data_IF_741022429336
#
_entry.id   IF_741022429336
#
_cell.length_a   1.000
_cell.length_b   1.000
_cell.length_c   1.000
_cell.angle_alpha   90.00
_cell.angle_beta   90.00
_cell.angle_gamma   90.00
#
_symmetry.space_group_name_H-M   'P 1'
#
loop_
_entity.id
_entity.type
_entity.pdbx_description
1 polymer ?
#
# COMPACT_ATOMS: atom_id res chain seq x y z
N UNK A 1 -9.76 -23.94 -31.31
CA UNK A 1 -9.33 -22.67 -30.59
C UNK A 1 -10.12 -22.44 -29.46
N UNK A 2 -8.91 -22.42 -28.00
CA UNK A 2 -10.12 -22.27 -27.25
C UNK A 2 -10.22 -21.22 -26.29
N UNK A 3 -11.56 -21.34 -25.74
CA UNK A 3 -12.05 -19.94 -25.51
C UNK A 3 -11.41 -19.37 -24.13
N UNK A 4 -10.49 -18.84 -24.37
CA UNK A 4 -10.37 -17.89 -23.09
C UNK A 4 -10.68 -16.54 -23.13
N UNK A 5 -11.77 -16.06 -23.73
CA UNK A 5 -12.34 -14.73 -23.51
C UNK A 5 -12.79 -14.05 -22.10
N UNK A 6 -11.96 -13.37 -21.96
CA UNK A 6 -12.22 -12.34 -20.63
C UNK A 6 -12.78 -12.73 -19.15
N UNK A 7 -12.58 -13.37 -19.09
CA UNK A 7 -12.65 -14.05 -17.11
C UNK A 7 -11.30 -12.50 -16.59
N UNK A 8 -12.16 -11.93 -15.83
CA UNK A 8 -11.14 -10.93 -15.25
C UNK A 8 -10.28 -11.51 -13.99
N UNK A 9 -8.81 -11.06 -14.93
CA UNK A 9 -7.68 -11.66 -13.99
C UNK A 9 -7.93 -11.41 -12.32
N UNK A 10 -7.95 -12.65 -11.44
CA UNK A 10 -8.26 -12.30 -10.18
C UNK A 10 -7.03 -12.00 -9.70
N UNK A 11 -6.35 -11.23 -9.04
CA UNK A 11 -5.16 -11.27 -8.51
C UNK A 11 -5.38 -11.21 -6.84
N UNK A 12 -4.56 -11.22 -6.23
CA UNK A 12 -4.44 -11.54 -4.63
C UNK A 12 -3.87 -10.43 -4.61
N UNK A 13 -5.09 -10.34 -3.15
CA UNK A 13 -5.35 -8.91 -2.46
C UNK A 13 -3.78 -8.81 -1.64
N UNK A 14 -2.84 -7.41 -2.12
CA UNK A 14 -1.94 -7.60 -1.11
C UNK A 14 -2.23 -6.79 0.31
N UNK A 15 -1.25 -7.14 1.24
CA UNK A 15 -1.42 -6.75 2.53
C UNK A 15 -0.57 -5.69 2.53
N UNK A 16 -1.72 -4.79 3.30
CA UNK A 16 -1.35 -3.26 3.67
C UNK A 16 -0.21 -3.69 4.78
N UNK A 17 1.04 -3.73 4.57
CA UNK A 17 1.99 -3.77 5.11
C UNK A 17 3.07 -3.20 5.31
N UNK A 18 4.01 -2.35 5.41
CA UNK A 18 4.85 -1.48 4.88
C UNK A 18 6.35 -2.41 4.29
N UNK A 19 6.52 -3.84 5.05
CA UNK A 19 7.50 -4.56 4.86
C UNK A 19 6.86 -5.34 3.63
N UNK A 20 5.94 -5.56 3.24
CA UNK A 20 5.69 -5.93 2.13
C UNK A 20 5.57 -5.06 0.58
N UNK A 21 4.86 -3.81 1.27
CA UNK A 21 4.93 -2.58 0.08
C UNK A 21 6.01 -1.84 -0.28
N UNK A 22 7.41 -1.94 0.75
CA UNK A 22 8.50 -2.02 0.78
C UNK A 22 9.12 -2.62 -0.46
N UNK A 23 9.16 -4.00 -0.11
CA UNK A 23 9.38 -5.12 -1.13
C UNK A 23 9.09 -4.98 -2.07
N UNK A 24 7.68 -5.05 -2.17
CA UNK A 24 6.81 -4.60 -3.67
C UNK A 24 7.55 -3.78 -4.53
N UNK A 25 7.86 -2.40 -3.96
CA UNK A 25 7.65 -1.29 -4.97
C UNK A 25 9.31 -0.91 -5.33
N UNK A 26 10.25 -1.77 -4.50
CA UNK A 26 11.54 -1.67 -4.69
C UNK A 26 11.91 -2.86 -6.28
N UNK A 27 10.98 -4.26 -6.23
CA UNK A 27 10.80 -5.12 -7.20
C UNK A 27 10.12 -4.40 -8.33
N UNK A 28 9.47 -3.30 -8.37
CA UNK A 28 8.67 -2.52 -9.40
C UNK A 28 10.11 -0.92 -9.69
N UNK A 29 11.13 -1.51 -9.38
CA UNK A 29 12.08 -0.18 -9.60
C UNK A 29 12.13 1.12 -8.84
N UNK A 30 10.96 1.42 -8.40
CA UNK A 30 11.13 3.00 -7.36
C UNK A 30 12.21 2.84 -6.43
N UNK A 31 12.62 4.22 -6.16
CA UNK A 31 13.11 4.06 -5.69
C UNK A 31 13.01 4.70 -3.69
N UNK A 32 13.63 3.12 -3.55
CA UNK A 32 13.19 3.34 -2.28
C UNK A 32 14.01 3.44 -0.84
N UNK A 33 15.26 4.15 -1.73
CA UNK A 33 16.55 4.76 -0.95
C UNK A 33 15.95 5.93 -0.63
N UNK A 34 15.09 6.73 -1.02
CA UNK A 34 13.95 8.00 -0.89
C UNK A 34 12.88 8.07 -0.26
N UNK A 35 12.36 6.54 -0.41
CA UNK A 35 11.28 6.82 -0.01
C UNK A 35 10.99 6.02 0.54
N UNK A 36 9.92 5.38 1.72
CA UNK A 36 10.02 4.21 1.97
C UNK A 36 8.26 4.66 3.05
N UNK A 37 7.72 3.52 2.73
CA UNK A 37 6.05 3.34 3.66
C UNK A 37 6.88 3.05 5.12
N UNK A 38 5.91 3.79 5.78
CA UNK A 38 5.81 2.98 7.25
C UNK A 38 4.15 3.07 7.56
N UNK A 39 4.14 2.37 9.00
CA UNK A 39 3.50 2.48 10.16
C UNK A 39 3.04 3.58 10.34
N UNK A 40 0.94 4.10 10.34
CA UNK A 40 0.30 5.11 11.13
C UNK A 40 -0.43 4.72 12.23
N UNK A 41 0.17 4.69 13.52
CA UNK A 41 -0.35 4.25 14.28
C UNK A 41 -1.77 4.16 15.27
N UNK A 42 -1.62 6.11 14.77
CA UNK A 42 -2.75 6.34 15.19
C UNK A 42 -3.17 7.91 14.37
N UNK A 43 -4.30 8.43 14.68
CA UNK A 43 -4.96 9.85 14.09
C UNK A 43 -4.52 11.14 14.86
N UNK A 44 -3.77 10.51 16.40
CA UNK A 44 -3.70 11.93 17.35
C UNK A 44 -2.46 12.67 17.01
N UNK A 45 -2.47 13.90 17.19
CA UNK A 45 -1.33 14.72 16.71
C UNK A 45 -0.08 14.05 17.16
N UNK A 46 -0.26 13.47 18.46
CA UNK A 46 1.38 12.99 18.75
C UNK A 46 1.68 11.88 18.21
N UNK A 47 0.89 10.75 18.18
CA UNK A 47 1.14 9.66 17.24
C UNK A 47 2.08 10.21 15.63
N UNK A 48 1.19 11.29 15.07
CA UNK A 48 1.46 11.58 13.70
C UNK A 48 2.78 12.06 13.68
N UNK A 49 3.09 13.11 14.65
CA UNK A 49 4.53 13.54 15.38
C UNK A 49 5.44 12.20 14.82
N UNK A 50 5.98 10.90 15.62
CA UNK A 50 6.42 9.82 14.80
C UNK A 50 6.36 9.83 13.42
N UNK A 51 5.78 9.80 12.50
CA UNK A 51 5.67 9.58 11.46
C UNK A 51 6.91 10.22 10.65
N UNK A 52 7.94 9.72 9.68
CA UNK A 52 8.95 10.67 8.77
C UNK A 52 8.43 11.51 8.11
N UNK A 53 8.82 12.86 8.22
CA UNK A 53 8.91 13.70 7.51
C UNK A 53 10.05 14.37 6.24
N UNK A 54 9.66 14.35 5.06
CA UNK A 54 8.28 15.16 4.46
C UNK A 54 7.22 13.77 4.26
N UNK A 55 6.15 13.85 4.44
CA UNK A 55 4.90 12.75 3.89
C UNK A 55 4.03 13.19 2.72
N UNK A 56 4.47 12.47 1.62
CA UNK A 56 3.80 12.54 0.27
C UNK A 56 2.53 11.75 0.24
N UNK A 57 2.09 10.45 0.88
CA UNK A 57 1.40 10.09 0.02
C UNK A 57 0.58 9.50 1.89
N UNK A 58 -0.26 8.99 1.48
CA UNK A 58 -1.15 7.97 3.24
C UNK A 58 -1.90 6.91 2.09
N UNK A 59 -1.77 5.73 2.51
CA UNK A 59 -2.51 4.74 2.05
C UNK A 59 -3.19 4.03 3.06
N UNK A 60 -5.06 4.26 2.89
CA UNK A 60 -5.58 3.50 4.10
C UNK A 60 -6.59 2.42 3.49
N UNK A 61 -6.35 1.10 4.36
CA UNK A 61 -7.14 0.10 4.36
C UNK A 61 -8.17 -0.17 4.63
N UNK A 62 -9.47 0.35 4.39
CA UNK A 62 -11.15 -0.08 5.11
C UNK A 62 -11.90 -0.79 4.62
N UNK A 63 -12.84 -1.06 5.32
CA UNK A 63 -13.56 -2.06 4.54
C UNK A 63 -14.88 -1.27 3.76
N UNK A 64 -14.94 -2.09 2.29
CA UNK A 64 -15.92 -1.45 1.59
C UNK A 64 -17.30 -1.81 1.89
N UNK A 65 -18.10 -1.04 2.29
CA UNK A 65 -19.24 -1.30 2.54
C UNK A 65 -20.22 -1.15 1.61
N UNK A 66 -20.88 -2.19 1.03
CA UNK A 66 -21.96 -1.82 0.17
C UNK A 66 -23.40 -1.36 1.18
N UNK A 67 -24.28 -0.23 0.72
CA UNK A 67 -25.14 0.37 1.59
C UNK A 67 -26.41 -0.42 1.63
#
# INVERSE_FOLDING_TARGET
MSDDESKPKRWFPLELNPDVMNNYMANMGFPTDQFSFCDVLSTEEWALGMVPSPVVVVIMLSPIKTH
#
